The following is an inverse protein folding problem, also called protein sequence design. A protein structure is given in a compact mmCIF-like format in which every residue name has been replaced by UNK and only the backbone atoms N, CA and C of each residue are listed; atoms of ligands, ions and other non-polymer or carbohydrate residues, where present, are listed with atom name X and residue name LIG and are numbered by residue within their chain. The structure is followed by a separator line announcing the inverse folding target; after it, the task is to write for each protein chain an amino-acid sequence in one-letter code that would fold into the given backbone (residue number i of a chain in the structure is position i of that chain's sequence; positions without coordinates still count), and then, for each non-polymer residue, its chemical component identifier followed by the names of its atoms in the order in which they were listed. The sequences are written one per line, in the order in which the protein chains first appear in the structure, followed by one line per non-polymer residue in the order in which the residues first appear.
data_IF_858159076691
#
_entry.id   IF_858159076691
#
_cell.length_a   1.000
_cell.length_b   1.000
_cell.length_c   1.000
_cell.angle_alpha   90.00
_cell.angle_beta   90.00
_cell.angle_gamma   90.00
#
_symmetry.space_group_name_H-M   'P 1'
#
loop_
_entity.id
_entity.type
_entity.pdbx_description
1 polymer ?
#
# COMPACT_ATOMS: atom_id res chain seq x y z
N UNK A 1 5.80 12.60 -9.11
CA UNK A 1 5.60 11.73 -8.10
C UNK A 1 4.95 10.30 -8.69
N UNK A 2 5.32 9.02 -8.92
CA UNK A 2 4.67 7.79 -9.55
C UNK A 2 3.01 8.22 -8.73
N UNK A 3 2.40 7.16 -9.80
CA UNK A 3 0.91 7.12 -9.59
C UNK A 3 0.86 6.14 -8.11
N UNK A 4 1.69 5.20 -8.43
CA UNK A 4 1.84 3.56 -7.34
C UNK A 4 2.06 4.25 -6.06
N UNK A 5 2.77 5.54 -5.78
CA UNK A 5 2.95 6.42 -4.54
C UNK A 5 2.06 7.32 -4.09
N UNK A 6 1.35 7.63 -5.29
CA UNK A 6 -0.12 8.27 -4.63
C UNK A 6 -1.15 7.27 -4.24
N UNK A 7 -1.06 6.58 -4.75
CA UNK A 7 -2.35 5.48 -4.27
C UNK A 7 -2.20 4.57 -2.82
N UNK A 8 -1.11 4.47 -2.59
CA UNK A 8 -0.35 3.97 -1.58
C UNK A 8 -0.64 4.92 -0.16
N UNK A 9 0.05 6.25 -0.37
CA UNK A 9 0.00 7.57 0.05
C UNK A 9 -1.37 7.70 0.94
N UNK A 10 -3.00 7.69 0.11
CA UNK A 10 -3.70 7.79 -0.12
C UNK A 10 -4.54 6.46 1.07
N UNK A 11 -4.07 5.62 1.06
CA UNK A 11 -4.55 4.50 1.74
C UNK A 11 -3.59 4.53 2.92
N UNK A 12 -2.46 5.06 2.91
CA UNK A 12 -1.73 5.02 4.31
C UNK A 12 -2.18 6.20 5.71
N UNK A 13 -2.25 7.71 4.50
CA UNK A 13 -2.94 8.69 5.41
C UNK A 13 -4.15 8.57 5.90
N UNK A 14 -5.40 7.66 5.19
CA UNK A 14 -6.76 7.30 5.46
C UNK A 14 -6.60 6.35 6.88
N UNK A 15 -5.37 5.31 6.66
CA UNK A 15 -5.19 4.55 7.87
C UNK A 15 -4.80 5.03 9.50
N UNK A 16 -3.79 6.30 9.20
CA UNK A 16 -3.29 6.74 9.92
C UNK A 16 -4.53 7.56 10.48
N UNK A 17 -5.50 7.95 9.98
CA UNK A 17 -6.72 8.72 10.40
C UNK A 17 -7.79 8.13 11.06
N UNK A 18 -7.40 6.38 11.53
CA UNK A 18 -8.63 5.41 11.65
C UNK A 18 -7.85 4.69 12.74
N UNK A 19 -6.83 4.67 12.50
CA UNK A 19 -5.89 3.75 13.64
C UNK A 19 -6.08 4.81 15.06
N UNK A 20 -6.85 4.18 16.01
CA UNK A 20 -7.36 5.27 17.17
C UNK A 20 -6.07 4.66 18.03
N UNK A 21 -5.32 3.90 17.77
CA UNK A 21 -3.75 3.42 18.38
C UNK A 21 -2.85 3.18 17.80
N UNK A 22 -1.61 3.69 18.74
CA UNK A 22 -0.44 3.36 17.91
C UNK A 22 -0.11 2.47 17.52
N UNK A 23 0.15 2.91 15.77
CA UNK A 23 0.26 1.20 14.82
C UNK A 23 1.01 2.17 13.94
N UNK A 24 2.49 1.05 13.95
CA UNK A 24 3.70 1.27 12.94
C UNK A 24 2.95 0.98 10.99
N UNK A 25 3.27 1.83 10.01
CA UNK A 25 2.85 1.87 8.84
C UNK A 25 3.85 2.20 8.24
N UNK A 26 3.95 0.91 7.02
CA UNK A 26 4.92 0.61 6.12
C UNK A 26 4.42 0.97 4.62
N UNK A 27 5.41 1.67 3.92
CA UNK A 27 4.92 1.76 2.43
C UNK A 27 5.72 0.43 1.53
N UNK A 28 5.15 -0.09 1.78
CA UNK A 28 5.91 -1.79 1.17
C UNK A 28 5.38 -2.85 2.22
N UNK A 29 6.07 -3.84 1.87
CA UNK A 29 6.55 -5.26 2.21
C UNK A 29 7.44 -5.07 3.03
N UNK A 30 7.93 -4.99 3.95
CA UNK A 30 8.89 -4.99 5.04
C UNK A 30 9.52 -6.52 4.91
N UNK A 31 10.77 -6.48 4.75
CA UNK A 31 11.18 -7.96 4.73
C UNK A 31 10.97 -8.63 5.95
N UNK A 32 11.42 -7.66 7.38
CA UNK A 32 11.20 -7.99 8.43
C UNK A 32 10.47 -6.79 9.52
N UNK A 33 9.84 -7.77 10.34
CA UNK A 33 8.45 -6.62 11.39
C UNK A 33 9.21 -7.07 12.86
N UNK A 34 9.88 -6.10 13.55
CA UNK A 34 10.49 -5.95 14.68
C UNK A 34 9.21 -6.06 15.87
N UNK A 35 9.32 -6.61 16.75
CA UNK A 35 8.57 -6.51 18.08
C UNK A 35 8.27 -5.90 18.31
N UNK A 36 8.90 -4.40 18.21
CA UNK A 36 8.76 -3.15 18.62
C UNK A 36 7.79 -2.39 17.39
N UNK A 37 7.91 -2.86 16.77
CA UNK A 37 6.93 -2.31 15.45
C UNK A 37 5.18 -3.04 15.67
N UNK A 38 5.10 -3.90 16.40
CA UNK A 38 3.73 -4.13 16.11
C UNK A 38 2.52 -3.08 17.20
N UNK A 39 2.01 -3.50 16.96
CA UNK A 39 1.09 -3.56 15.82
C UNK A 39 1.33 -3.01 15.06
N UNK A 40 1.84 -3.20 13.47
CA UNK A 40 1.80 -2.81 12.41
C UNK A 40 0.79 -3.31 11.08
N UNK A 41 1.11 -2.07 10.10
CA UNK A 41 0.36 -2.06 8.62
C UNK A 41 1.42 -2.19 7.66
N UNK A 42 1.08 -3.12 6.88
CA UNK A 42 2.09 -2.56 5.84
C UNK A 42 1.00 -2.37 4.45
N UNK A 43 1.21 -1.46 3.49
CA UNK A 43 0.46 -1.15 2.30
C UNK A 43 1.49 -1.27 1.24
N UNK A 44 1.61 -2.07 -0.33
CA UNK A 44 2.09 -2.51 -1.09
C UNK A 44 1.12 -2.70 -2.37
N UNK A 45 1.83 -2.43 -3.51
CA UNK A 45 0.98 -2.73 -4.73
C UNK A 45 2.00 -4.25 -5.29
N UNK A 46 1.30 -4.60 -6.08
CA UNK A 46 1.98 -6.40 -6.85
C UNK A 46 1.35 -5.63 -7.66
N UNK A 47 2.23 -7.27 -8.97
CA UNK A 47 1.59 -7.23 -10.62
C UNK A 47 1.14 -6.01 -11.25
N UNK A 48 2.03 -4.89 -10.97
CA UNK A 48 1.52 -3.22 -11.91
C UNK A 48 2.13 -3.73 -13.26
N UNK A 49 1.12 -3.77 -14.54
CA UNK A 49 0.71 -4.09 -15.63
C UNK A 49 0.36 -2.81 -16.29
N UNK A 50 0.88 -2.53 -17.97
CA UNK A 50 -0.16 -2.32 -18.25
C UNK A 50 -1.01 -3.22 -19.65
N UNK A 51 -2.09 -2.90 -19.49
CA UNK A 51 -3.25 -3.94 -19.74
C UNK A 51 -3.74 -3.55 -21.51
N UNK A 52 -3.90 -2.45 -21.74
CA UNK A 52 -4.24 -1.90 -23.21
C UNK A 52 -5.37 -2.29 -23.67
N UNK A 53 -6.32 -2.47 -22.50
CA UNK A 53 -8.04 -3.16 -22.24
C UNK A 53 -8.47 -2.07 -23.17
N UNK A 54 -8.57 -0.36 -23.49
CA UNK A 54 -8.90 0.78 -23.93
C UNK A 54 -8.29 0.70 -25.22
N UNK A 55 -8.80 1.14 -26.19
CA UNK A 55 -7.85 1.59 -27.09
C UNK A 55 -7.94 3.17 -26.91
N UNK A 56 -6.42 3.74 -27.40
CA UNK A 56 -6.32 4.68 -26.84
C UNK A 56 -5.84 5.58 -25.56
N UNK A 57 -5.94 4.25 -24.41
CA UNK A 57 -5.93 4.74 -22.98
C UNK A 57 -4.69 4.06 -22.71
N UNK A 58 -3.71 4.86 -21.72
CA UNK A 58 -3.11 4.47 -20.64
C UNK A 58 -3.67 3.51 -19.56
N UNK A 59 -4.08 2.19 -19.82
CA UNK A 59 -4.53 1.32 -18.83
C UNK A 59 -3.65 0.71 -17.86
N UNK A 60 -3.73 0.42 -16.84
CA UNK A 60 -2.78 -0.10 -15.68
C UNK A 60 -3.75 -0.67 -14.83
N UNK A 61 -2.90 -2.27 -14.20
CA UNK A 61 -4.06 -3.11 -13.26
C UNK A 61 -2.37 -3.49 -12.55
N UNK A 62 -2.92 -3.12 -10.93
CA UNK A 62 -2.52 -3.91 -10.34
C UNK A 62 -2.94 -4.33 -9.16
N UNK A 63 -2.55 -5.42 -8.00
CA UNK A 63 -3.53 -5.56 -6.93
C UNK A 63 -2.77 -4.81 -5.56
N UNK A 64 -3.62 -4.32 -4.93
CA UNK A 64 -3.42 -3.41 -3.97
C UNK A 64 -3.51 -4.32 -2.71
N UNK A 65 -2.28 -4.36 -1.92
CA UNK A 65 -2.32 -4.95 -0.80
C UNK A 65 -2.01 -4.47 0.50
N UNK A 66 -3.08 -4.27 2.23
CA UNK A 66 -2.96 -4.08 2.94
C UNK A 66 -2.91 -5.13 4.23
N UNK A 67 -1.66 -5.53 4.76
CA UNK A 67 -1.84 -6.60 5.60
C UNK A 67 -1.65 -5.74 7.37
N UNK A 68 -1.98 -6.66 8.10
CA UNK A 68 -2.19 -6.64 9.75
C UNK A 68 -0.61 -7.73 10.27
N UNK A 69 -0.47 -7.05 11.10
CA UNK A 69 0.83 -7.85 11.56
C UNK A 69 0.52 -7.39 13.20
N UNK A 70 0.50 -8.64 14.26
CA UNK A 70 0.51 -8.55 15.47
C UNK A 70 1.78 -9.29 16.15
#
# INVERSE_FOLDING_TARGET
MSKHTLIRRAVLEKLESVTGAPVTLFDGLPAFVEQEDLPAIAVWLTDAQYTGLMTDEDDWQATLHTAVFL
#
